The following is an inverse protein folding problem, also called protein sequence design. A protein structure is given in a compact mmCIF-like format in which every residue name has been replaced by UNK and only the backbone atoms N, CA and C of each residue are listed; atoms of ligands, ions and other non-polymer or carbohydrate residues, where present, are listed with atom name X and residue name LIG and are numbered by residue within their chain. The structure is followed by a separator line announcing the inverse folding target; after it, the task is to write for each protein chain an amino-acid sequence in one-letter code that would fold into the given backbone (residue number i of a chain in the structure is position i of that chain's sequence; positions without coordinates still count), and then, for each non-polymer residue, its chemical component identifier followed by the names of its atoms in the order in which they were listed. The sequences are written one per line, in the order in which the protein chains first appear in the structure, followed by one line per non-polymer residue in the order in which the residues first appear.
data_IF_207445190657
#
_entry.id   IF_207445190657
#
_cell.length_a   1.000
_cell.length_b   1.000
_cell.length_c   1.000
_cell.angle_alpha   90.00
_cell.angle_beta   90.00
_cell.angle_gamma   90.00
#
_symmetry.space_group_name_H-M   'P 1'
#
loop_
_entity.id
_entity.type
_entity.pdbx_description
1 polymer ?
#
# COMPACT_ATOMS: atom_id res chain seq x y z
N UNK A 1 6.71 -24.34 -13.17
CA UNK A 1 6.70 -23.02 -12.53
C UNK A 1 5.75 -22.30 -12.16
N UNK A 2 4.60 -22.29 -11.02
CA UNK A 2 3.12 -21.69 -11.28
C UNK A 2 3.67 -20.28 -11.90
N UNK A 3 3.08 -19.89 -13.30
CA UNK A 3 2.58 -18.36 -13.81
C UNK A 3 2.36 -17.54 -12.28
N UNK A 4 3.04 -16.58 -11.78
CA UNK A 4 2.81 -15.14 -11.05
C UNK A 4 1.83 -14.37 -11.95
N UNK A 5 0.10 -14.68 -11.04
CA UNK A 5 -0.78 -13.95 -11.81
C UNK A 5 -0.64 -12.87 -11.38
N UNK A 6 0.40 -11.97 -12.10
CA UNK A 6 0.26 -10.14 -11.90
C UNK A 6 -0.78 -10.18 -12.31
N UNK A 7 -1.55 -8.78 -11.43
CA UNK A 7 -2.23 -7.98 -11.14
C UNK A 7 -1.58 -6.35 -11.66
N UNK A 8 -2.30 -5.93 -12.65
CA UNK A 8 -1.90 -4.76 -12.92
C UNK A 8 -2.75 -3.41 -11.83
N UNK A 9 -2.22 -2.15 -11.68
CA UNK A 9 -2.94 -1.64 -10.34
C UNK A 9 -3.94 -1.15 -10.94
N UNK A 10 -4.23 -1.02 -11.96
CA UNK A 10 -5.71 -0.50 -13.00
C UNK A 10 -6.83 -1.56 -12.11
N UNK A 11 -5.87 -2.89 -11.97
CA UNK A 11 -7.17 -4.54 -11.90
C UNK A 11 -7.68 -4.12 -10.38
N UNK A 12 -6.73 -3.91 -10.06
CA UNK A 12 -6.61 -3.25 -8.09
C UNK A 12 -7.43 -2.59 -7.72
N UNK A 13 -6.89 -1.36 -8.34
CA UNK A 13 -8.58 -0.19 -8.17
C UNK A 13 -9.14 -0.34 -8.56
N UNK A 14 -10.01 -0.97 -10.07
CA UNK A 14 -11.08 -1.42 -10.24
C UNK A 14 -12.02 -2.32 -9.06
N UNK A 15 -11.16 -3.25 -8.78
CA UNK A 15 -11.81 -4.19 -7.60
C UNK A 15 -12.06 -3.30 -5.99
N UNK A 16 -11.18 -2.16 -5.37
CA UNK A 16 -11.70 -1.39 -4.15
C UNK A 16 -12.58 -0.41 -4.89
N UNK A 17 -12.84 0.25 -5.79
CA UNK A 17 -13.58 1.31 -6.36
C UNK A 17 -14.78 0.35 -6.33
N UNK A 18 -15.21 -0.55 -6.98
CA UNK A 18 -16.34 -1.60 -7.27
C UNK A 18 -16.96 -2.10 -5.81
N UNK A 19 -16.18 -2.88 -5.00
CA UNK A 19 -16.21 -3.15 -3.48
C UNK A 19 -17.18 -1.37 -2.42
N UNK A 20 -15.90 -0.99 -2.83
CA UNK A 20 -16.34 0.49 -1.93
C UNK A 20 -17.90 1.61 -2.32
N UNK A 21 -18.14 1.42 -4.09
CA UNK A 21 -19.08 2.10 -3.91
C UNK A 21 -20.79 0.85 -3.83
N UNK A 22 -20.32 -0.39 -3.47
CA UNK A 22 -21.66 -1.11 -3.12
C UNK A 22 -21.98 -0.74 -1.51
N UNK A 23 -21.15 -0.07 -1.01
CA UNK A 23 -20.72 0.29 0.22
C UNK A 23 -22.04 1.53 0.68
N UNK A 24 -23.13 1.28 1.17
CA UNK A 24 -23.66 2.58 1.45
C UNK A 24 -23.41 2.77 3.13
N UNK A 25 -22.61 3.93 3.13
CA UNK A 25 -22.24 4.32 4.30
C UNK A 25 -23.11 4.98 5.34
N UNK A 26 -24.28 5.36 4.99
CA UNK A 26 -25.33 6.25 5.58
C UNK A 26 -26.05 4.85 6.44
N UNK A 27 -26.32 3.76 5.89
CA UNK A 27 -26.39 2.08 6.22
C UNK A 27 -25.76 1.38 6.81
N UNK A 28 -24.51 1.90 7.83
CA UNK A 28 -23.85 1.20 8.29
C UNK A 28 -24.33 1.29 9.83
N UNK A 29 -24.31 0.40 10.55
CA UNK A 29 -24.77 0.15 12.01
C UNK A 29 -23.44 0.81 12.87
N UNK A 30 -23.38 1.66 13.39
CA UNK A 30 -22.69 1.97 14.80
C UNK A 30 -22.38 1.91 15.72
N UNK A 31 -24.40 1.27 16.28
CA UNK A 31 -24.54 0.97 17.20
C UNK A 31 -24.88 2.16 18.13
N UNK A 32 -25.54 1.67 19.50
CA UNK A 32 -26.14 3.12 20.33
C UNK A 32 -24.57 3.71 21.08
N UNK A 33 -24.96 4.81 21.36
CA UNK A 33 -24.59 5.64 22.12
C UNK A 33 -24.12 5.09 23.53
N UNK A 34 -22.81 4.70 24.33
CA UNK A 34 -22.38 4.16 25.52
C UNK A 34 -21.47 5.31 26.25
N UNK A 35 -21.66 5.67 27.28
CA UNK A 35 -20.61 6.21 27.95
C UNK A 35 -19.22 5.27 28.36
N UNK A 36 -18.18 5.59 27.73
CA UNK A 36 -16.95 5.15 27.90
C UNK A 36 -16.40 4.92 29.51
N UNK A 37 -15.93 3.92 30.09
CA UNK A 37 -15.53 3.45 31.61
C UNK A 37 -14.22 4.34 31.93
N UNK A 38 -13.53 4.19 30.41
CA UNK A 38 -12.11 4.74 30.51
C UNK A 38 -11.81 6.17 30.55
N UNK A 39 -12.22 7.08 29.55
CA UNK A 39 -12.57 8.55 29.36
C UNK A 39 -13.74 9.54 29.63
N UNK A 40 -15.20 8.63 30.48
CA UNK A 40 -15.68 9.48 30.76
C UNK A 40 -16.69 10.26 29.25
N UNK A 41 -16.30 9.83 28.47
CA UNK A 41 -17.00 10.37 26.98
C UNK A 41 -18.06 9.36 26.49
N UNK A 42 -18.60 9.93 25.60
CA UNK A 42 -19.60 9.14 25.01
C UNK A 42 -19.17 9.07 23.75
N UNK A 43 -19.04 7.63 23.79
CA UNK A 43 -18.81 6.73 22.32
C UNK A 43 -19.83 5.89 21.52
N UNK A 44 -19.47 5.29 20.72
CA UNK A 44 -20.57 4.90 19.44
C UNK A 44 -19.76 3.20 19.86
N UNK A 45 -21.00 2.49 20.21
CA UNK A 45 -21.33 1.02 20.70
C UNK A 45 -20.09 0.07 19.95
N UNK A 46 -19.94 0.42 18.57
CA UNK A 46 -19.24 -0.13 17.77
C UNK A 46 -17.68 0.42 17.21
N UNK A 47 -17.46 1.77 17.60
CA UNK A 47 -16.14 2.48 17.62
C UNK A 47 -14.79 1.80 17.92
N UNK A 48 -14.66 0.86 18.24
CA UNK A 48 -13.56 0.19 18.01
C UNK A 48 -13.49 -0.81 17.35
N UNK A 49 -14.43 -1.26 16.67
CA UNK A 49 -15.01 -1.81 15.29
C UNK A 49 -14.33 -1.54 14.13
N UNK A 50 -14.92 -0.10 14.25
CA UNK A 50 -14.18 1.01 12.87
C UNK A 50 -12.99 1.41 12.98
N UNK A 51 -12.35 1.90 14.62
CA UNK A 51 -11.34 2.01 14.84
C UNK A 51 -10.07 0.59 14.33
N UNK A 52 -10.40 -0.43 14.50
CA UNK A 52 -10.59 -1.70 13.84
C UNK A 52 -9.79 -1.75 12.39
N UNK A 53 -10.96 -1.19 11.74
CA UNK A 53 -11.59 -1.21 10.03
C UNK A 53 -10.46 -0.19 9.58
N UNK A 54 -10.31 0.66 9.97
CA UNK A 54 -9.29 2.20 9.93
C UNK A 54 -7.93 1.53 10.11
N UNK A 55 -7.51 1.07 10.64
CA UNK A 55 -6.24 0.38 11.05
C UNK A 55 -5.95 -0.92 10.15
N UNK A 56 -6.28 -1.73 9.80
CA UNK A 56 -6.86 -2.34 8.66
C UNK A 56 -6.37 -1.74 7.04
N UNK A 57 -6.87 -1.02 7.36
CA UNK A 57 -7.11 -0.16 5.51
C UNK A 57 -5.75 0.54 5.56
N UNK A 58 -5.62 1.41 6.66
CA UNK A 58 -4.12 1.83 6.45
C UNK A 58 -2.28 0.85 6.48
N UNK A 59 -2.64 -0.16 6.89
CA UNK A 59 -1.84 -1.19 6.98
C UNK A 59 -1.87 -2.11 5.27
N UNK A 60 -2.86 -1.93 4.50
CA UNK A 60 -2.78 -2.25 3.30
C UNK A 60 -2.09 -1.32 2.59
N UNK A 61 -2.63 0.20 2.77
CA UNK A 61 -1.69 0.96 2.19
C UNK A 61 -0.45 1.41 2.16
N UNK A 62 0.26 0.92 3.73
CA UNK A 62 1.56 0.94 3.88
C UNK A 62 2.16 -0.69 3.06
N UNK A 63 1.54 -1.67 3.13
CA UNK A 63 1.81 -2.79 2.45
C UNK A 63 2.37 -2.04 0.79
N UNK A 64 0.99 -1.50 0.50
CA UNK A 64 1.56 -1.16 -1.10
C UNK A 64 2.15 -0.38 -1.48
N UNK A 65 2.55 0.74 -0.39
CA UNK A 65 4.04 1.54 -0.38
C UNK A 65 5.11 0.91 -0.18
N UNK A 66 5.14 0.13 0.68
CA UNK A 66 6.19 -0.61 0.96
C UNK A 66 7.02 -1.69 -0.69
N UNK A 67 6.18 -2.18 -0.95
CA UNK A 67 6.29 -3.34 -2.53
C UNK A 67 6.19 -2.30 -2.93
N UNK A 68 5.78 -0.78 -3.80
CA UNK A 68 5.99 0.17 -4.90
C UNK A 68 7.67 0.50 -4.62
N UNK A 69 8.09 0.55 -3.16
CA UNK A 69 9.67 0.92 -3.43
C UNK A 69 10.70 0.33 -3.58
N UNK A 70 10.13 -1.06 -2.77
CA UNK A 70 10.82 -2.05 -3.22
C UNK A 70 11.27 -2.15 -4.57
N UNK A 71 10.03 -2.27 -6.04
CA UNK A 71 9.97 -2.92 -6.95
C UNK A 71 10.58 -1.81 -7.58
N UNK A 72 10.94 -0.22 -7.26
CA UNK A 72 11.56 0.48 -7.47
C UNK A 72 12.73 0.53 -7.58
N UNK A 73 13.51 0.46 -6.49
CA UNK A 73 14.81 -0.11 -6.42
C UNK A 73 15.28 -1.26 -7.22
N UNK A 74 14.65 -2.25 -7.30
CA UNK A 74 14.78 -3.39 -7.99
C UNK A 74 15.21 -3.12 -9.68
N UNK A 75 13.79 -2.46 -9.98
CA UNK A 75 14.12 -1.77 -11.40
C UNK A 75 15.56 -0.79 -11.15
N UNK A 76 15.78 0.02 -10.30
CA UNK A 76 16.86 0.81 -10.87
C UNK A 76 18.14 0.30 -10.65
N UNK A 77 18.54 -0.66 -10.22
CA UNK A 77 19.59 -1.80 -9.90
C UNK A 77 19.45 -2.44 -11.08
N UNK A 78 18.21 -3.15 -11.96
CA UNK A 78 18.40 -3.90 -12.77
C UNK A 78 19.46 -2.85 -14.19
N UNK A 79 18.91 -1.81 -14.27
CA UNK A 79 19.28 -0.33 -15.43
C UNK A 79 20.36 -0.14 -15.14
N UNK A 80 20.87 0.14 -13.34
CA UNK A 80 22.27 0.51 -13.25
C UNK A 80 23.04 -0.30 -14.26
N UNK A 81 23.06 -1.76 -13.35
CA UNK A 81 23.87 -3.31 -13.86
C UNK A 81 23.38 -2.86 -15.60
N UNK A 82 22.26 -2.84 -16.54
CA UNK A 82 22.59 -3.06 -17.79
C UNK A 82 23.15 -1.83 -18.15
N UNK A 83 22.86 -0.89 -17.67
CA UNK A 83 24.18 0.45 -18.77
C UNK A 83 25.56 0.04 -18.28
N UNK A 84 26.00 -0.49 -17.09
CA UNK A 84 27.22 -1.17 -16.69
C UNK A 84 28.23 -1.64 -17.53
N UNK A 85 26.90 -3.17 -18.13
CA UNK A 85 27.28 -4.10 -19.06
C UNK A 85 27.15 -3.98 -20.57
N UNK A 86 26.43 -2.71 -20.70
CA UNK A 86 26.48 -2.23 -22.32
C UNK A 86 27.29 -1.07 -22.69
N UNK A 87 28.12 -0.55 -21.60
CA UNK A 87 29.26 0.14 -21.69
C UNK A 87 28.82 1.69 -22.06
N UNK A 88 27.91 1.57 -22.27
CA UNK A 88 26.95 3.27 -22.41
C UNK A 88 27.68 4.21 -21.73
N UNK A 89 27.63 5.35 -22.36
CA UNK A 89 28.15 6.70 -21.76
C UNK A 89 28.11 7.12 -20.56
N UNK A 90 26.87 6.40 -19.40
CA UNK A 90 27.30 6.66 -18.35
C UNK A 90 27.84 5.55 -17.62
N UNK A 91 27.96 4.55 -17.90
CA UNK A 91 28.82 3.05 -17.42
C UNK A 91 29.97 3.66 -16.61
N UNK A 92 30.81 4.58 -17.26
CA UNK A 92 32.01 5.25 -16.60
C UNK A 92 31.52 5.88 -15.46
N UNK A 93 30.72 7.14 -15.27
CA UNK A 93 30.61 7.68 -14.43
C UNK A 93 29.34 6.81 -13.32
N UNK A 94 28.77 5.91 -13.55
CA UNK A 94 28.13 4.97 -12.29
C UNK A 94 29.70 4.02 -11.84
N UNK A 95 30.32 3.18 -12.63
CA UNK A 95 31.33 3.21 -12.29
C UNK A 95 32.12 3.54 -11.05
N UNK A 96 32.57 5.18 -11.29
CA UNK A 96 32.94 5.41 -10.50
C UNK A 96 32.50 6.36 -8.63
N UNK A 97 30.72 6.37 -9.01
CA UNK A 97 30.03 6.48 -7.75
C UNK A 97 30.09 4.84 -7.09
N UNK A 98 30.34 3.65 -7.39
CA UNK A 98 30.37 2.26 -6.83
C UNK A 98 31.86 2.11 -6.40
N UNK A 99 32.74 2.80 -6.98
CA UNK A 99 34.57 2.32 -6.37
C UNK A 99 34.82 3.20 -5.45
N UNK A 100 33.79 3.68 -4.58
CA UNK A 100 34.43 4.59 -3.38
C UNK A 100 33.55 3.93 -2.00
#
# INVERSE_FOLDING_TARGET
MAAKNIKSIEDVKNKIETTIDRIDVEKVDFGDIKMSDTSNEFVLENEENLDQLVAYLNNFIDKLSAEKDKMKTEKINDKLISELNSGGENASLIAEIFKK
#
